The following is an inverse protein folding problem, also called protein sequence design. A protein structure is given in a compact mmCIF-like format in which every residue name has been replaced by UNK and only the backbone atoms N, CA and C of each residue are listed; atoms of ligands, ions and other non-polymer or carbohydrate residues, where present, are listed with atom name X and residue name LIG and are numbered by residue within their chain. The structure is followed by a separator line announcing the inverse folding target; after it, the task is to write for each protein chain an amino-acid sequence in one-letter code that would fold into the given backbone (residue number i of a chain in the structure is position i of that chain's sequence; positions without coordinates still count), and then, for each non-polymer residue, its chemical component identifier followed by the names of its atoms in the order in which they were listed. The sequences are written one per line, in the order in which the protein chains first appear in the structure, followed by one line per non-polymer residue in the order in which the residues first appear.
data_IF_694569352450
#
_entry.id   IF_694569352450
#
_cell.length_a   1.000
_cell.length_b   1.000
_cell.length_c   1.000
_cell.angle_alpha   90.00
_cell.angle_beta   90.00
_cell.angle_gamma   90.00
#
_symmetry.space_group_name_H-M   'P 1'
#
loop_
_entity.id
_entity.type
_entity.pdbx_description
1 polymer ?
#
# COMPACT_ATOMS: atom_id res chain seq x y z
N UNK A 1 -26.86 -45.84 -54.38
CA UNK A 1 -27.91 -44.31 -53.87
C UNK A 1 -27.45 -44.11 -52.61
N UNK A 2 -26.59 -43.09 -52.07
CA UNK A 2 -26.56 -41.53 -52.51
C UNK A 2 -27.73 -41.20 -51.19
N UNK A 3 -27.27 -40.86 -50.46
CA UNK A 3 -27.78 -39.70 -49.30
C UNK A 3 -28.30 -40.13 -47.83
N UNK A 4 -28.47 -39.66 -46.56
CA UNK A 4 -27.98 -38.25 -46.23
C UNK A 4 -28.23 -38.90 -44.83
N UNK A 5 -27.02 -38.12 -44.09
CA UNK A 5 -27.01 -38.00 -42.12
C UNK A 5 -27.13 -39.07 -41.57
N UNK A 6 -26.37 -38.61 -40.02
CA UNK A 6 -26.07 -37.85 -39.31
C UNK A 6 -24.75 -37.46 -38.64
N UNK A 7 -24.29 -36.32 -39.22
CA UNK A 7 -23.22 -36.46 -38.22
C UNK A 7 -22.96 -35.94 -36.57
N UNK A 8 -22.23 -37.03 -35.60
CA UNK A 8 -22.26 -36.87 -34.19
C UNK A 8 -20.71 -36.90 -34.32
N UNK A 9 -19.79 -36.13 -34.73
CA UNK A 9 -18.83 -35.62 -33.75
C UNK A 9 -18.75 -35.71 -32.60
N UNK A 10 -18.08 -36.71 -31.66
CA UNK A 10 -18.00 -36.49 -30.44
C UNK A 10 -16.84 -35.49 -30.35
N UNK A 11 -17.20 -34.35 -30.24
CA UNK A 11 -15.84 -32.97 -29.62
C UNK A 11 -15.76 -33.41 -28.32
N UNK A 12 -14.56 -34.11 -27.97
CA UNK A 12 -13.98 -34.34 -26.52
C UNK A 12 -13.33 -32.89 -26.25
N UNK A 13 -13.92 -32.55 -25.36
CA UNK A 13 -14.36 -31.00 -25.00
C UNK A 13 -13.38 -31.61 -23.74
N UNK A 14 -11.86 -31.48 -24.32
CA UNK A 14 -10.67 -31.36 -23.51
C UNK A 14 -11.72 -29.97 -22.80
N UNK A 15 -12.18 -29.97 -21.67
CA UNK A 15 -11.96 -28.82 -20.34
C UNK A 15 -10.61 -29.09 -20.00
N UNK A 16 -9.68 -28.17 -20.32
CA UNK A 16 -8.42 -27.88 -19.61
C UNK A 16 -9.06 -27.49 -18.61
N UNK A 17 -9.49 -27.83 -17.30
CA UNK A 17 -9.09 -27.37 -15.76
C UNK A 17 -8.17 -26.31 -15.78
N UNK A 18 -8.19 -25.32 -15.40
CA UNK A 18 -7.39 -24.40 -15.10
C UNK A 18 -7.27 -24.69 -13.96
N UNK A 19 -6.46 -25.55 -13.11
CA UNK A 19 -6.03 -25.97 -12.04
C UNK A 19 -4.53 -25.42 -11.68
N UNK A 20 -4.53 -24.30 -11.49
CA UNK A 20 -3.08 -23.66 -11.46
C UNK A 20 -1.87 -24.37 -11.75
N UNK A 21 -1.72 -23.48 -12.87
CA UNK A 21 0.04 -23.49 -13.55
C UNK A 21 0.59 -21.98 -12.40
N UNK A 22 0.81 -22.62 -11.47
CA UNK A 22 1.55 -22.53 -10.12
C UNK A 22 3.49 -22.60 -11.19
N UNK A 23 3.66 -21.50 -12.18
CA UNK A 23 4.56 -21.38 -12.89
C UNK A 23 5.56 -21.04 -12.13
N UNK A 24 6.64 -22.00 -11.26
CA UNK A 24 7.46 -22.27 -10.99
C UNK A 24 8.96 -22.12 -12.09
N UNK A 25 8.79 -21.35 -13.34
CA UNK A 25 9.83 -21.67 -13.98
C UNK A 25 10.18 -19.90 -14.29
N UNK A 26 11.50 -19.62 -14.77
CA UNK A 26 11.94 -18.37 -15.31
C UNK A 26 11.43 -17.92 -16.25
N UNK A 27 10.72 -16.65 -16.70
CA UNK A 27 10.00 -16.40 -18.07
C UNK A 27 11.41 -15.68 -19.23
N UNK A 28 12.37 -15.81 -18.56
CA UNK A 28 13.50 -15.25 -19.46
C UNK A 28 14.58 -16.59 -19.82
N UNK A 29 15.05 -17.67 -18.68
CA UNK A 29 15.39 -18.67 -19.40
C UNK A 29 14.84 -20.31 -19.22
N UNK A 30 13.55 -20.02 -18.53
CA UNK A 30 12.40 -21.10 -18.64
C UNK A 30 13.02 -21.76 -17.92
N UNK A 31 14.26 -21.64 -16.54
CA UNK A 31 14.38 -22.69 -15.40
C UNK A 31 13.63 -22.75 -14.57
N UNK A 32 13.57 -23.75 -13.42
CA UNK A 32 13.41 -23.98 -12.53
C UNK A 32 13.45 -22.87 -11.74
N UNK A 33 12.78 -22.24 -10.89
CA UNK A 33 12.83 -20.95 -10.12
C UNK A 33 12.54 -22.07 -8.46
N UNK A 34 14.03 -21.68 -7.87
CA UNK A 34 14.11 -22.29 -6.31
C UNK A 34 12.85 -21.76 -5.67
N UNK A 35 11.89 -22.75 -4.82
CA UNK A 35 10.57 -22.11 -3.98
C UNK A 35 11.34 -20.89 -2.95
N UNK A 36 12.44 -21.55 -2.77
CA UNK A 36 13.27 -20.18 -1.36
C UNK A 36 14.18 -19.07 -2.03
N UNK A 37 14.69 -18.95 -3.57
CA UNK A 37 15.27 -17.91 -3.71
C UNK A 37 14.23 -16.98 -4.53
N UNK A 38 14.49 -15.99 -4.42
CA UNK A 38 13.73 -14.58 -4.62
C UNK A 38 14.12 -14.09 -6.20
N UNK A 39 15.17 -14.84 -6.83
CA UNK A 39 15.58 -14.60 -8.07
C UNK A 39 15.74 -15.86 -8.64
N UNK A 40 16.14 -15.97 -10.45
CA UNK A 40 16.07 -16.97 -10.98
C UNK A 40 17.90 -17.07 -11.14
N UNK A 41 18.22 -18.51 -10.13
CA UNK A 41 19.32 -18.63 -10.00
C UNK A 41 20.64 -18.19 -11.00
N UNK A 42 19.67 -18.85 -12.98
CA UNK A 42 20.51 -18.69 -13.37
C UNK A 42 20.66 -17.50 -14.50
N UNK A 43 19.52 -16.62 -13.99
CA UNK A 43 19.79 -15.36 -14.72
C UNK A 43 20.19 -14.28 -13.75
N UNK A 44 20.35 -14.56 -12.47
CA UNK A 44 21.60 -13.73 -11.50
C UNK A 44 22.81 -14.20 -11.84
N UNK A 45 23.18 -15.01 -12.34
CA UNK A 45 24.75 -15.55 -12.83
C UNK A 45 24.81 -14.53 -13.92
N UNK A 46 24.02 -14.12 -14.70
CA UNK A 46 24.22 -12.84 -15.82
C UNK A 46 24.26 -11.22 -15.64
N UNK A 47 24.10 -10.83 -14.33
CA UNK A 47 23.75 -9.63 -13.84
C UNK A 47 24.58 -9.57 -12.54
N UNK A 48 25.38 -8.49 -12.00
CA UNK A 48 26.05 -8.27 -10.67
C UNK A 48 24.14 -7.73 -10.10
N UNK A 49 24.41 -8.48 -8.83
CA UNK A 49 23.38 -8.21 -7.71
C UNK A 49 23.21 -6.14 -7.62
N UNK A 50 23.78 -5.69 -8.06
CA UNK A 50 23.81 -4.30 -6.97
C UNK A 50 23.00 -3.68 -8.55
N UNK A 51 23.77 -3.81 -9.93
CA UNK A 51 23.02 -3.52 -11.44
C UNK A 51 21.34 -3.99 -11.37
N UNK A 52 21.02 -5.20 -10.60
CA UNK A 52 19.71 -5.10 -11.17
C UNK A 52 18.98 -4.42 -9.93
N UNK A 53 19.45 -4.33 -9.12
CA UNK A 53 18.83 -3.32 -7.94
C UNK A 53 18.62 -1.93 -8.43
N UNK A 54 20.01 -1.25 -8.97
CA UNK A 54 19.65 0.28 -9.34
C UNK A 54 18.99 -0.06 -10.59
N UNK A 55 18.42 -0.86 -11.34
CA UNK A 55 17.49 -0.96 -12.45
C UNK A 55 16.05 -0.72 -11.77
N UNK A 56 16.08 -1.98 -11.06
CA UNK A 56 14.66 -2.12 -10.49
C UNK A 56 14.53 -0.82 -9.69
N UNK A 57 15.29 0.06 -8.53
CA UNK A 57 15.15 0.98 -8.11
C UNK A 57 14.96 2.37 -9.33
N UNK A 58 15.39 2.58 -10.06
CA UNK A 58 15.03 3.76 -11.38
C UNK A 58 13.52 3.45 -12.28
N UNK A 59 13.52 1.68 -12.24
CA UNK A 59 12.36 1.44 -12.71
C UNK A 59 10.81 1.97 -11.68
N UNK A 60 11.13 1.97 -10.74
CA UNK A 60 10.05 1.91 -9.60
C UNK A 60 10.00 3.14 -8.98
N UNK A 61 10.90 4.02 -9.17
CA UNK A 61 10.80 5.63 -9.12
C UNK A 61 9.68 6.07 -10.22
N UNK A 62 10.75 5.76 -11.74
CA UNK A 62 9.45 6.12 -12.89
C UNK A 62 8.39 5.80 -12.48
N UNK A 63 7.94 4.69 -12.30
CA UNK A 63 6.60 3.95 -12.38
C UNK A 63 5.62 5.21 -11.30
N UNK A 64 6.27 5.22 -10.20
CA UNK A 64 5.99 6.16 -8.53
C UNK A 64 5.83 7.94 -9.67
N UNK A 65 6.76 8.22 -9.85
CA UNK A 65 6.64 9.49 -10.62
C UNK A 65 5.49 9.63 -11.71
N UNK A 66 5.75 8.64 -12.35
CA UNK A 66 4.67 8.78 -13.88
C UNK A 66 3.41 8.75 -13.13
N UNK A 67 2.78 7.77 -11.72
CA UNK A 67 1.89 8.03 -10.99
C UNK A 67 1.62 9.15 -10.78
N UNK A 68 2.48 9.83 -10.18
CA UNK A 68 2.18 11.32 -9.35
C UNK A 68 2.12 12.26 -10.47
N UNK A 69 2.50 12.39 -11.41
CA UNK A 69 2.76 13.73 -12.36
C UNK A 69 1.13 12.95 -13.37
N UNK A 70 0.49 11.50 -13.90
CA UNK A 70 -0.37 11.62 -14.12
C UNK A 70 -1.95 12.07 -13.26
N UNK A 71 -1.88 11.86 -12.15
CA UNK A 71 -2.72 12.59 -10.91
C UNK A 71 -2.43 13.87 -10.66
N UNK A 72 -1.43 14.67 -11.28
CA UNK A 72 -1.50 15.70 -11.30
C UNK A 72 -2.25 16.66 -12.52
N UNK A 73 -1.82 15.72 -13.64
CA UNK A 73 -2.44 16.17 -14.38
C UNK A 73 -4.11 16.40 -14.68
N UNK A 74 -4.92 15.25 -14.09
CA UNK A 74 -6.07 14.90 -14.06
C UNK A 74 -6.91 15.61 -12.88
N UNK A 75 -5.94 16.61 -11.92
CA UNK A 75 -6.73 17.25 -11.19
C UNK A 75 -6.66 19.01 -11.59
N UNK A 76 -5.54 19.20 -12.63
CA UNK A 76 -5.60 20.44 -13.68
C UNK A 76 -6.84 20.09 -14.56
N UNK A 77 -6.90 19.00 -15.18
CA UNK A 77 -7.65 19.09 -16.28
C UNK A 77 -9.29 18.90 -15.38
N UNK A 78 -9.65 18.61 -14.59
CA UNK A 78 -10.58 18.69 -13.53
C UNK A 78 -10.75 20.19 -13.37
N UNK A 79 -10.07 20.97 -12.68
CA UNK A 79 -10.17 22.16 -12.40
C UNK A 79 -10.28 23.42 -13.89
N UNK A 80 -9.88 22.51 -14.89
CA UNK A 80 -10.09 23.27 -15.96
C UNK A 80 -11.63 23.53 -16.50
N UNK A 81 -11.97 22.40 -16.66
CA UNK A 81 -13.23 21.57 -17.06
C UNK A 81 -14.20 22.09 -15.80
N UNK A 82 -14.15 22.32 -14.53
CA UNK A 82 -14.61 23.12 -13.54
C UNK A 82 -15.16 24.93 -13.71
N UNK A 83 -13.30 25.37 -13.88
CA UNK A 83 -13.45 26.70 -14.53
C UNK A 83 -14.21 26.92 -16.03
N UNK A 84 -14.25 26.30 -17.04
CA UNK A 84 -14.80 26.36 -18.29
C UNK A 84 -16.15 26.14 -18.36
N UNK A 85 -16.40 24.97 -17.20
CA UNK A 85 -18.37 24.83 -16.84
C UNK A 85 -18.73 23.56 -17.72
N UNK A 86 -17.81 22.97 -18.70
CA UNK A 86 -17.72 21.53 -19.15
C UNK A 86 -18.21 20.23 -18.25
N UNK A 87 -19.31 20.38 -17.62
CA UNK A 87 -19.86 19.16 -16.73
C UNK A 87 -19.29 18.02 -17.42
N UNK A 88 -19.25 17.44 -18.42
CA UNK A 88 -19.53 16.29 -19.53
C UNK A 88 -17.51 15.73 -19.60
N UNK A 89 -16.47 16.74 -19.80
CA UNK A 89 -15.64 16.64 -19.34
C UNK A 89 -14.82 16.16 -17.66
N UNK A 90 -15.41 16.91 -17.07
CA UNK A 90 -15.59 17.41 -15.56
C UNK A 90 -16.01 16.17 -14.74
N UNK A 91 -17.04 15.58 -15.03
CA UNK A 91 -17.56 14.07 -14.86
C UNK A 91 -16.33 13.01 -15.20
N UNK A 92 -15.69 13.02 -16.45
CA UNK A 92 -14.86 11.90 -16.50
C UNK A 92 -13.66 11.93 -15.51
N UNK A 93 -12.86 13.54 -16.13
CA UNK A 93 -11.42 13.25 -14.98
C UNK A 93 -12.46 12.73 -13.79
N UNK A 94 -13.05 13.30 -13.12
CA UNK A 94 -13.62 12.81 -11.39
C UNK A 94 -13.46 11.14 -11.31
N UNK A 95 -13.93 10.66 -12.35
CA UNK A 95 -14.28 9.13 -12.48
C UNK A 95 -12.55 8.40 -12.50
N UNK A 96 -12.14 9.17 -13.47
CA UNK A 96 -10.55 8.63 -13.84
C UNK A 96 -9.92 8.86 -12.61
N UNK A 97 -10.02 10.01 -11.69
CA UNK A 97 -9.65 9.98 -10.25
C UNK A 97 -10.14 9.27 -9.10
N UNK A 98 -11.28 8.77 -9.07
CA UNK A 98 -11.95 8.06 -8.20
C UNK A 98 -11.31 6.83 -8.81
N UNK A 99 -11.03 6.17 -9.75
CA UNK A 99 -10.93 4.69 -10.40
C UNK A 99 -9.43 4.58 -10.52
N UNK A 100 -8.65 5.75 -10.19
CA UNK A 100 -7.01 6.05 -9.51
C UNK A 100 -7.14 5.82 -8.15
N UNK A 101 -7.76 5.90 -7.56
CA UNK A 101 -7.69 5.53 -5.98
C UNK A 101 -8.16 4.96 -5.75
N UNK A 102 -8.81 3.80 -6.47
CA UNK A 102 -9.12 2.32 -6.29
C UNK A 102 -8.20 1.17 -6.65
N UNK A 103 -6.85 2.33 -7.64
CA UNK A 103 -6.53 1.36 -7.88
C UNK A 103 -5.00 0.84 -6.76
N UNK A 104 -4.77 -0.58 -6.72
CA UNK A 104 -3.97 -0.39 -5.47
C UNK A 104 -2.24 -0.07 -6.02
N UNK A 105 -1.93 0.66 -5.68
CA UNK A 105 -0.08 1.05 -5.86
C UNK A 105 0.29 -0.08 -5.36
N UNK A 106 0.87 -1.27 -6.19
CA UNK A 106 1.96 -2.33 -5.88
C UNK A 106 2.99 -1.63 -5.16
N UNK A 107 3.67 -1.97 -3.92
CA UNK A 107 5.02 -1.70 -3.09
C UNK A 107 5.66 -2.75 -4.14
N UNK A 108 6.34 -1.87 -5.45
CA UNK A 108 7.38 -3.02 -5.83
C UNK A 108 8.61 -3.10 -5.42
N UNK A 109 8.92 -2.12 -4.29
CA UNK A 109 9.93 -2.54 -3.42
C UNK A 109 9.78 -3.38 -2.57
N UNK A 110 10.56 -4.09 -1.83
CA UNK A 110 10.92 -4.64 -0.73
C UNK A 110 10.31 -3.64 0.89
N UNK A 111 10.74 -2.52 0.23
CA UNK A 111 10.48 -1.22 1.55
C UNK A 111 9.30 -0.91 1.05
N UNK A 112 8.48 -0.91 2.41
CA UNK A 112 6.91 -0.62 2.42
C UNK A 112 6.81 1.04 2.47
N UNK A 113 7.30 1.55 1.81
CA UNK A 113 7.43 2.73 2.76
C UNK A 113 7.20 3.98 1.25
N UNK A 114 7.13 3.81 -0.12
CA UNK A 114 7.37 4.82 -0.56
C UNK A 114 7.91 6.17 -0.90
N UNK A 115 7.74 7.43 -1.38
CA UNK A 115 8.57 8.47 -0.84
C UNK A 115 8.15 9.12 0.06
N UNK A 116 9.46 8.84 1.28
CA UNK A 116 9.41 9.45 2.84
C UNK A 116 10.02 11.02 2.46
N UNK A 117 8.80 11.69 2.45
CA UNK A 117 8.78 13.22 2.56
C UNK A 117 10.21 13.71 3.45
N UNK A 118 11.46 13.51 2.88
CA UNK A 118 13.05 13.77 3.82
C UNK A 118 12.89 15.44 3.00
N UNK A 119 12.29 16.07 2.75
CA UNK A 119 12.54 17.54 2.54
C UNK A 119 11.70 18.51 2.89
N UNK A 120 10.77 18.97 3.87
CA UNK A 120 9.93 19.59 4.68
C UNK A 120 10.37 19.64 5.60
N UNK A 121 10.60 21.04 5.96
CA UNK A 121 11.18 21.09 7.40
C UNK A 121 9.61 21.44 8.11
N UNK A 122 9.22 20.40 9.17
CA UNK A 122 7.58 20.83 9.36
C UNK A 122 7.98 21.56 10.51
N UNK A 123 6.46 22.20 10.08
CA UNK A 123 6.28 23.70 10.98
C UNK A 123 5.09 23.73 11.27
N UNK A 124 4.94 24.15 12.41
CA UNK A 124 3.73 25.45 13.70
C UNK A 124 2.86 25.67 12.94
N UNK A 125 1.70 25.10 12.58
CA UNK A 125 0.53 26.05 11.51
C UNK A 125 -0.39 25.94 12.48
N UNK A 126 -0.76 27.16 13.25
CA UNK A 126 -2.12 27.29 13.57
C UNK A 126 -3.56 26.90 12.83
N UNK A 127 -3.65 26.86 11.56
CA UNK A 127 -4.93 26.40 10.88
C UNK A 127 -4.61 24.60 11.05
N UNK A 128 -3.71 24.16 10.83
CA UNK A 128 -3.34 22.47 11.19
C UNK A 128 -3.68 22.41 12.47
N UNK A 129 -3.52 22.77 13.48
CA UNK A 129 -3.71 22.66 14.80
C UNK A 129 -4.66 22.68 15.33
N UNK A 130 -5.68 23.75 14.96
CA UNK A 130 -7.18 23.53 14.98
C UNK A 130 -7.75 22.80 14.65
N UNK A 131 -7.20 22.02 13.43
CA UNK A 131 -8.17 20.64 12.00
C UNK A 131 -7.61 19.47 13.44
N UNK A 132 -6.42 19.52 13.63
CA UNK A 132 -5.71 18.42 14.83
C UNK A 132 -6.75 18.41 15.82
N UNK A 133 -6.87 19.34 16.66
CA UNK A 133 -7.38 19.39 17.93
C UNK A 133 -8.93 19.10 18.09
N UNK A 134 -9.80 19.81 16.75
CA UNK A 134 -11.20 19.42 16.35
C UNK A 134 -10.79 17.73 15.95
N UNK A 135 -10.11 17.21 15.32
CA UNK A 135 -10.19 15.55 14.85
C UNK A 135 -10.27 15.00 16.07
N UNK A 136 -9.50 15.12 17.25
CA UNK A 136 -8.72 14.65 18.20
C UNK A 136 -9.85 14.52 19.15
N UNK A 137 -10.96 15.88 18.59
CA UNK A 137 -12.15 15.88 20.05
C UNK A 137 -12.89 15.12 19.25
N UNK A 138 -13.18 15.02 18.01
CA UNK A 138 -14.51 13.87 17.58
C UNK A 138 -14.15 12.59 18.00
N UNK A 139 -12.95 12.20 17.46
CA UNK A 139 -12.14 11.08 18.31
C UNK A 139 -12.43 10.29 19.57
N UNK A 140 -12.61 11.12 20.31
CA UNK A 140 -12.96 11.05 22.01
C UNK A 140 -14.17 10.20 22.08
N UNK A 141 -14.85 11.07 20.87
CA UNK A 141 -16.47 10.27 20.99
C UNK A 141 -16.79 9.17 20.62
N UNK A 142 -17.44 7.96 21.68
CA UNK A 142 -18.17 6.59 21.43
C UNK A 142 -18.94 6.57 20.39
N UNK A 143 -19.23 7.59 19.67
CA UNK A 143 -20.00 7.54 18.38
C UNK A 143 -19.62 7.18 16.68
N UNK A 144 -20.11 6.54 16.15
CA UNK A 144 -19.31 6.02 14.67
C UNK A 144 -19.45 7.37 13.78
N UNK A 145 -20.36 8.19 14.29
CA UNK A 145 -20.87 9.50 13.17
C UNK A 145 -19.41 10.06 13.46
N UNK A 146 -19.42 10.40 14.79
CA UNK A 146 -18.11 11.62 15.39
C UNK A 146 -17.10 11.13 14.83
N UNK A 147 -16.38 9.58 14.62
CA UNK A 147 -15.52 9.18 14.27
C UNK A 147 -15.45 9.13 12.81
N UNK A 148 -16.61 9.48 12.08
CA UNK A 148 -16.40 9.43 10.53
C UNK A 148 -15.77 11.01 10.96
N UNK A 149 -16.56 12.06 11.63
CA UNK A 149 -16.28 13.48 11.57
C UNK A 149 -14.49 13.86 11.54
N UNK A 150 -14.50 13.14 12.89
CA UNK A 150 -12.66 13.01 12.96
C UNK A 150 -11.69 13.16 11.50
N UNK A 151 -12.01 11.53 11.27
CA UNK A 151 -11.13 11.42 9.70
C UNK A 151 -11.22 12.45 9.14
N UNK A 152 -12.64 13.25 8.40
CA UNK A 152 -13.01 14.05 7.38
C UNK A 152 -12.08 15.72 8.47
N UNK A 153 -11.92 15.91 9.55
CA UNK A 153 -10.83 17.04 9.79
C UNK A 153 -9.71 16.58 9.44
N UNK A 154 -9.12 15.36 10.15
CA UNK A 154 -7.39 14.95 10.15
C UNK A 154 -6.69 14.96 8.36
N UNK A 155 -7.77 14.03 7.53
CA UNK A 155 -7.95 14.13 6.32
C UNK A 155 -7.44 15.77 5.67
N UNK A 156 -8.41 16.62 6.12
CA UNK A 156 -8.74 17.81 5.64
C UNK A 156 -6.97 18.90 5.86
N UNK A 157 -6.44 17.91 7.24
CA UNK A 157 -5.34 18.77 7.73
C UNK A 157 -3.97 18.25 6.76
N UNK A 158 -4.34 16.93 6.70
CA UNK A 158 -3.36 16.44 5.76
C UNK A 158 -3.21 17.03 4.16
N UNK A 159 -4.55 17.56 3.52
CA UNK A 159 -4.60 17.79 2.46
C UNK A 159 -4.18 19.35 2.42
N UNK A 160 -4.65 20.29 3.12
CA UNK A 160 -4.29 21.79 3.22
C UNK A 160 -2.82 22.38 3.99
N UNK A 161 -2.01 21.30 4.55
CA UNK A 161 -1.13 21.64 5.67
C UNK A 161 -0.05 20.29 5.41
N UNK A 162 0.36 19.69 3.79
CA UNK A 162 1.26 19.18 4.00
C UNK A 162 2.46 19.00 4.91
N UNK A 163 2.75 20.52 5.20
CA UNK A 163 4.43 20.75 6.13
C UNK A 163 3.97 20.92 7.57
N UNK A 164 3.00 20.42 7.85
CA UNK A 164 2.81 20.86 9.38
C UNK A 164 2.98 19.65 10.23
N UNK A 165 3.75 20.09 11.40
CA UNK A 165 4.20 19.15 12.30
C UNK A 165 3.29 18.92 12.97
N UNK A 166 2.28 18.60 12.24
CA UNK A 166 0.84 17.26 13.00
C UNK A 166 0.45 16.42 11.98
N UNK A 167 1.04 16.42 10.81
CA UNK A 167 0.59 15.36 9.53
C UNK A 167 0.99 13.83 9.77
N UNK A 168 1.72 13.68 10.77
CA UNK A 168 2.29 12.34 10.84
C UNK A 168 0.99 12.14 11.88
N UNK A 169 1.14 12.98 13.21
CA UNK A 169 0.17 12.57 14.59
C UNK A 169 -1.00 12.19 13.72
N UNK A 170 -1.50 13.15 12.51
CA UNK A 170 -3.14 12.74 12.01
C UNK A 170 -3.37 11.76 11.51
N UNK A 171 -2.49 11.67 10.56
CA UNK A 171 -2.30 10.05 10.11
C UNK A 171 -2.40 9.15 10.48
N UNK A 172 -1.70 9.15 11.97
CA UNK A 172 -1.72 8.17 13.44
C UNK A 172 -2.94 8.34 13.59
N UNK A 173 -3.49 9.12 13.95
CA UNK A 173 -4.89 9.24 14.39
C UNK A 173 -5.92 8.78 13.39
N UNK A 174 -6.32 8.85 12.48
CA UNK A 174 -6.88 8.16 11.46
C UNK A 174 -6.69 6.48 11.73
N UNK A 175 -5.28 6.38 11.50
CA UNK A 175 -5.08 4.56 11.48
C UNK A 175 -5.74 4.66 13.00
N UNK A 176 -5.57 4.62 14.10
CA UNK A 176 -6.65 4.07 15.29
C UNK A 176 -7.99 4.04 15.01
N UNK A 177 -8.69 5.38 14.33
CA UNK A 177 -10.06 5.15 14.10
C UNK A 177 -10.59 3.78 13.35
N UNK A 178 -9.60 3.52 12.60
CA UNK A 178 -10.08 2.82 11.69
C UNK A 178 -10.07 1.11 12.07
N UNK A 179 -8.18 1.04 12.62
CA UNK A 179 -8.12 -0.52 13.44
C UNK A 179 -8.97 -0.50 14.55
N UNK A 180 -10.15 0.61 15.18
CA UNK A 180 -11.05 0.68 16.15
C UNK A 180 -12.25 -0.33 16.09
N UNK A 181 -12.84 -0.56 17.13
CA UNK A 181 -13.96 -1.59 17.04
C UNK A 181 -15.20 -1.19 15.82
N UNK A 182 -15.32 0.05 15.89
CA UNK A 182 -16.32 0.59 14.95
C UNK A 182 -15.98 0.60 13.55
N UNK A 183 -14.62 0.46 13.24
CA UNK A 183 -14.82 0.07 11.53
C UNK A 183 -14.12 -1.20 11.23
N UNK A 184 -13.02 -1.63 12.69
CA UNK A 184 -11.97 -3.22 11.93
C UNK A 184 -11.96 -3.15 10.67
N UNK A 185 -11.71 -1.78 9.54
CA UNK A 185 -10.99 -1.65 8.82
C UNK A 185 -9.26 -1.53 8.84
N UNK A 186 -8.77 -2.93 8.96
CA UNK A 186 -7.26 -2.93 9.24
C UNK A 186 -6.57 -2.70 7.90
N UNK A 187 -7.00 -2.82 6.82
CA UNK A 187 -6.09 -2.39 5.26
C UNK A 187 -5.98 -1.02 5.49
N UNK A 188 -6.70 -0.35 5.88
CA UNK A 188 -7.20 1.20 5.89
C UNK A 188 -6.27 1.68 6.74
N UNK A 189 -6.30 0.96 8.20
CA UNK A 189 -5.24 1.40 9.20
C UNK A 189 -3.61 1.00 9.40
N UNK A 190 -3.43 0.14 8.17
CA UNK A 190 -2.09 -0.15 8.02
C UNK A 190 -1.67 0.76 7.20
N UNK A 191 -2.25 1.21 6.25
CA UNK A 191 -1.96 2.32 5.30
C UNK A 191 -1.49 3.52 5.48
N UNK A 192 -2.35 4.14 6.51
CA UNK A 192 -2.39 5.30 7.44
C UNK A 192 -1.49 4.88 7.96
N UNK A 193 -0.99 4.11 9.44
CA UNK A 193 0.02 4.29 10.33
C UNK A 193 1.58 3.72 9.07
N UNK A 194 1.31 3.58 7.82
CA UNK A 194 2.44 3.70 7.00
C UNK A 194 2.58 4.79 6.55
N UNK A 195 1.71 5.33 6.35
CA UNK A 195 1.59 7.20 5.83
C UNK A 195 1.89 8.08 7.14
N UNK A 196 1.70 7.54 7.97
CA UNK A 196 1.87 8.23 9.61
C UNK A 196 3.98 8.24 9.27
N UNK A 197 4.32 7.37 9.10
CA UNK A 197 5.76 7.40 9.38
C UNK A 197 6.55 7.88 7.72
N UNK A 198 6.33 8.01 6.86
CA UNK A 198 6.27 8.46 5.31
C UNK A 198 6.45 9.85 5.35
N UNK A 199 5.49 10.41 6.28
CA UNK A 199 5.00 11.55 6.48
C UNK A 199 6.22 12.42 7.74
N UNK A 200 6.54 11.68 8.40
CA UNK A 200 7.80 11.92 9.89
C UNK A 200 8.51 10.50 10.09
N UNK A 201 9.68 10.36 9.56
CA UNK A 201 10.23 8.89 10.17
C UNK A 201 10.83 9.44 11.59
N UNK A 202 10.70 10.06 12.38
CA UNK A 202 11.34 10.63 13.66
C UNK A 202 10.18 10.89 14.42
N UNK A 203 8.51 10.62 13.86
CA UNK A 203 7.99 9.95 14.66
C UNK A 203 7.60 9.79 16.25
N UNK A 204 7.57 9.66 17.03
CA UNK A 204 7.47 9.42 18.21
C UNK A 204 6.71 8.08 18.94
N UNK A 205 6.04 7.72 17.80
CA UNK A 205 4.81 6.84 18.00
C UNK A 205 5.24 5.43 17.05
N UNK A 206 5.34 4.06 17.63
CA UNK A 206 5.51 2.90 16.71
C UNK A 206 4.81 2.44 15.37
N UNK A 207 4.68 3.49 14.44
CA UNK A 207 4.02 3.60 13.21
C UNK A 207 3.93 2.10 12.55
N UNK A 208 5.36 1.88 12.28
CA UNK A 208 5.46 0.54 11.40
C UNK A 208 5.17 -1.08 12.20
N UNK A 209 5.29 -0.63 13.45
CA UNK A 209 4.81 -1.74 13.98
C UNK A 209 3.38 -1.77 14.45
N UNK A 210 2.52 -0.76 14.49
CA UNK A 210 1.02 -1.15 14.18
C UNK A 210 0.49 -1.16 12.85
N UNK A 211 1.16 -1.33 11.83
CA UNK A 211 0.96 -1.41 10.51
C UNK A 211 1.38 -2.77 9.78
N UNK A 212 2.35 -3.43 10.70
CA UNK A 212 2.28 -4.85 10.63
C UNK A 212 1.31 -5.63 11.47
N UNK A 213 1.16 -5.08 12.56
CA UNK A 213 -0.30 -6.05 13.52
C UNK A 213 -1.12 -5.60 12.84
N UNK A 214 -1.66 -4.95 12.24
CA UNK A 214 -2.92 -4.39 11.63
C UNK A 214 -3.00 -5.33 10.21
N UNK A 215 -1.90 -6.25 9.01
CA UNK A 215 -1.58 -7.03 8.32
C UNK A 215 -1.35 -8.23 8.91
N UNK A 216 -0.86 -8.70 10.11
CA UNK A 216 -1.47 -10.00 10.96
C UNK A 216 -2.74 -10.05 11.59
N UNK A 217 -3.20 -9.34 11.94
CA UNK A 217 -4.78 -9.63 12.31
C UNK A 217 -5.52 -9.71 10.73
N UNK A 218 -4.95 -9.28 9.98
CA UNK A 218 -5.43 -9.75 8.63
C UNK A 218 -5.08 -11.29 8.33
N UNK A 219 -4.39 -12.13 8.56
CA UNK A 219 -3.70 -13.06 8.58
C UNK A 219 -2.69 -12.66 7.13
N UNK A 220 -2.49 -11.61 6.73
CA UNK A 220 -2.10 -11.17 5.87
C UNK A 220 -0.28 -11.37 5.94
N UNK A 221 -0.25 -12.14 6.51
CA UNK A 221 1.82 -12.31 6.90
C UNK A 221 3.00 -12.55 5.74
N UNK A 222 2.70 -12.03 4.58
CA UNK A 222 3.16 -11.69 3.75
C UNK A 222 3.49 -10.29 3.97
N UNK A 223 2.89 -9.58 3.65
CA UNK A 223 2.59 -8.35 4.32
C UNK A 223 3.21 -7.70 5.22
N UNK A 224 2.49 -7.91 6.85
CA UNK A 224 3.45 -7.97 7.75
C UNK A 224 4.45 -8.26 8.00
N UNK A 225 5.09 -9.49 7.39
CA UNK A 225 6.42 -9.98 7.59
C UNK A 225 7.68 -8.85 7.29
N UNK A 226 7.14 -8.05 5.58
CA UNK A 226 8.17 -6.97 5.00
C UNK A 226 8.03 -5.53 6.18
N UNK A 227 6.70 -5.33 6.61
CA UNK A 227 6.26 -4.33 7.47
C UNK A 227 7.01 -4.44 8.84
N UNK A 228 7.12 -5.61 9.44
CA UNK A 228 7.64 -6.06 10.57
C UNK A 228 9.57 -6.25 10.62
N UNK A 229 9.84 -6.87 9.57
CA UNK A 229 11.02 -5.89 9.30
C UNK A 229 11.61 -4.75 9.16
N UNK A 230 11.29 -3.81 8.80
CA UNK A 230 11.31 -2.59 8.94
C UNK A 230 11.10 -1.99 9.95
N UNK A 231 10.27 -2.52 11.10
CA UNK A 231 9.67 -2.11 12.71
C UNK A 231 10.82 -2.44 13.35
N UNK A 232 11.42 -3.46 12.96
CA UNK A 232 12.41 -4.17 13.97
C UNK A 232 13.79 -3.14 14.14
N UNK A 233 13.86 -2.26 13.23
CA UNK A 233 15.13 -1.67 13.08
C UNK A 233 14.94 0.12 12.84
N UNK A 234 13.91 0.49 12.70
CA UNK A 234 13.19 1.89 12.51
C UNK A 234 11.95 2.26 13.53
N UNK A 235 11.42 1.32 14.37
CA UNK A 235 10.76 1.80 15.46
C UNK A 235 11.18 2.84 16.46
N UNK A 236 11.11 3.85 17.11
CA UNK A 236 11.60 4.84 17.77
C UNK A 236 11.88 4.16 19.12
N UNK A 237 11.53 3.29 19.72
CA UNK A 237 12.15 2.66 20.98
C UNK A 237 12.20 1.34 20.87
N UNK A 238 13.12 0.96 21.46
CA UNK A 238 13.94 -0.54 21.67
C UNK A 238 12.84 -1.57 22.01
N UNK A 239 11.88 -1.64 22.70
CA UNK A 239 10.79 -2.58 22.85
C UNK A 239 10.09 -3.02 21.97
N UNK A 240 9.43 -1.49 21.07
CA UNK A 240 8.78 -1.61 20.07
C UNK A 240 9.45 -2.32 18.70
N UNK A 241 10.89 -2.71 18.25
CA UNK A 241 11.83 -3.11 17.67
C UNK A 241 11.89 -4.36 18.35
N UNK A 242 12.32 -4.87 19.61
CA UNK A 242 12.24 -6.44 20.05
C UNK A 242 10.92 -6.65 19.63
N UNK A 243 9.54 -6.23 20.03
CA UNK A 243 8.04 -6.97 19.20
C UNK A 243 8.35 -7.42 18.17
N UNK A 244 8.69 -6.59 17.36
CA UNK A 244 8.24 -6.73 16.01
C UNK A 244 9.29 -8.01 15.55
N UNK A 245 10.96 -7.92 16.04
CA UNK A 245 11.69 -8.95 15.70
C UNK A 245 11.26 -10.01 16.26
N UNK A 246 10.55 -10.34 17.17
CA UNK A 246 9.99 -11.64 18.12
C UNK A 246 8.86 -12.11 17.16
N UNK A 247 8.09 -11.41 16.73
CA UNK A 247 6.63 -11.96 16.26
C UNK A 247 7.52 -11.87 14.37
N UNK A 248 8.24 -11.48 13.72
CA UNK A 248 8.85 -12.27 12.66
C UNK A 248 9.10 -13.00 12.37
N UNK A 249 10.17 -13.72 13.54
CA UNK A 249 10.81 -14.68 13.42
C UNK A 249 9.76 -16.03 13.72
N UNK A 250 8.54 -15.65 14.49
CA UNK A 250 7.11 -16.60 14.65
C UNK A 250 6.76 -17.00 13.27
N UNK A 251 6.68 -15.85 12.21
CA UNK A 251 6.03 -15.87 11.00
C UNK A 251 6.48 -16.24 10.17
N UNK A 252 8.19 -16.26 10.56
CA UNK A 252 9.16 -16.82 9.56
C UNK A 252 9.96 -18.71 9.41
N UNK A 253 9.14 -19.29 11.10
CA UNK A 253 9.53 -20.56 11.80
C UNK A 253 8.31 -21.22 11.33
N UNK A 254 7.08 -20.74 11.24
CA UNK A 254 5.55 -21.39 10.41
C UNK A 254 5.79 -21.50 9.55
N UNK A 255 6.25 -20.65 8.42
CA UNK A 255 6.25 -20.91 7.06
C UNK A 255 7.75 -22.17 6.76
N UNK A 256 8.06 -22.25 7.52
CA UNK A 256 9.57 -24.03 7.20
C UNK A 256 8.68 -25.14 7.73
N UNK A 257 7.81 -25.15 8.77
CA UNK A 257 6.79 -26.25 9.03
C UNK A 257 5.70 -26.52 8.15
N UNK A 258 5.54 -26.14 7.33
CA UNK A 258 4.42 -26.68 6.37
C UNK A 258 4.95 -26.87 5.04
N UNK A 259 6.27 -27.41 5.06
CA UNK A 259 6.92 -28.14 3.80
C UNK A 259 7.17 -29.80 4.22
#
# INVERSE_FOLDING_TARGET
MKIVRMLLVTVCFIFVSYTAFGANYCLNCFDNIDENEKYCIVCKTKLSVDKLKNEEDQLIYAVTLSRQNYRKALDELREHYQSTGNQLRLKKARRELDALDKVPQPLYTNEGLGDVQTGTALRDIEGANILFKDGLMYKKSLSKENRITAIKRLEKLLQEYPDSDKVDDAAFAIAEIYASIYFKDYESAAKYYIKSYQLNPDIKRPALLHAAEMYDKMADYNRAKVIYKQAAVYSPDAKSCKKAQKRLSILEQASYGKK
#
